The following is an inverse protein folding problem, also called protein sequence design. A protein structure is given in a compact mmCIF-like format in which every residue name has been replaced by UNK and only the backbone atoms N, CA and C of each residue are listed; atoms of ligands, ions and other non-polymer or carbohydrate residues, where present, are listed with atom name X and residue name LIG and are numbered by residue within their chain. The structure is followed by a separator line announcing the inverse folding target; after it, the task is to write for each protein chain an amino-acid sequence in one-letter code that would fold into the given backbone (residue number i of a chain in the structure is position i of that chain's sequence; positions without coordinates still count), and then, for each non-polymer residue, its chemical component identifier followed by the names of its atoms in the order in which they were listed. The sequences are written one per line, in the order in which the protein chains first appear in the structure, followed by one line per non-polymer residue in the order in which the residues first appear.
data_IF_331020980213
#
_entry.id   IF_331020980213
#
_cell.length_a   1.000
_cell.length_b   1.000
_cell.length_c   1.000
_cell.angle_alpha   90.00
_cell.angle_beta   90.00
_cell.angle_gamma   90.00
#
_symmetry.space_group_name_H-M   'P 1'
#
loop_
_entity.id
_entity.type
_entity.pdbx_description
1 polymer ?
#
# COMPACT_ATOMS: atom_id res chain seq x y z
N UNK A 1 28.22 -10.02 6.62
CA UNK A 1 27.33 -9.05 6.54
C UNK A 1 26.52 -8.76 5.52
N UNK A 2 26.29 -9.73 4.85
CA UNK A 2 25.46 -9.91 3.71
C UNK A 2 23.78 -10.13 3.90
N UNK A 3 23.60 -10.62 5.04
CA UNK A 3 22.05 -10.77 5.84
C UNK A 3 21.56 -9.08 5.86
N UNK A 4 22.25 -8.81 6.55
CA UNK A 4 22.03 -7.42 7.10
C UNK A 4 21.68 -6.08 5.80
N UNK A 5 22.54 -6.27 4.43
CA UNK A 5 22.01 -5.53 3.48
C UNK A 5 21.24 -5.97 2.78
N UNK A 6 21.03 -7.44 2.84
CA UNK A 6 19.97 -7.69 2.33
C UNK A 6 18.52 -7.50 3.09
N UNK A 7 18.06 -7.31 4.15
CA UNK A 7 16.98 -6.80 4.94
C UNK A 7 17.38 -5.13 4.77
N UNK A 8 18.70 -4.12 4.52
CA UNK A 8 18.33 -2.86 4.09
C UNK A 8 18.08 -2.62 2.48
N UNK A 9 18.67 -3.39 1.82
CA UNK A 9 18.58 -3.70 0.42
C UNK A 9 17.02 -4.55 -0.38
N UNK A 10 16.85 -5.25 0.33
CA UNK A 10 15.99 -6.39 -0.27
C UNK A 10 15.06 -5.88 0.27
N UNK A 11 14.46 -4.57 0.20
CA UNK A 11 13.37 -4.00 0.06
C UNK A 11 12.13 -4.30 -1.52
N UNK A 12 12.65 -4.53 -2.16
CA UNK A 12 12.19 -5.01 -3.66
C UNK A 12 11.08 -6.32 -3.68
N UNK A 13 11.12 -7.14 -2.79
CA UNK A 13 10.02 -8.15 -2.82
C UNK A 13 9.34 -8.29 -2.16
N UNK A 14 9.83 -8.70 -0.58
CA UNK A 14 8.57 -8.84 0.51
C UNK A 14 8.22 -7.95 1.62
N UNK A 15 8.40 -6.60 0.83
CA UNK A 15 8.03 -5.46 1.00
C UNK A 15 6.52 -4.92 0.32
N UNK A 16 7.26 -5.16 -1.16
CA UNK A 16 6.20 -4.99 -2.03
C UNK A 16 4.99 -6.11 -2.04
N UNK A 17 5.41 -7.51 -1.66
CA UNK A 17 4.37 -8.69 -1.11
C UNK A 17 3.70 -8.28 -0.38
N UNK A 18 3.89 -7.79 0.63
CA UNK A 18 3.59 -7.71 2.56
C UNK A 18 2.49 -6.17 1.83
N UNK A 19 2.89 -5.26 1.12
CA UNK A 19 1.70 -4.01 0.43
C UNK A 19 0.76 -4.35 -0.40
N UNK A 20 1.39 -5.30 -1.35
CA UNK A 20 0.05 -6.05 -1.93
C UNK A 20 -0.82 -7.12 -1.30
N UNK A 21 -0.72 -7.64 -0.46
CA UNK A 21 -1.01 -8.45 0.42
C UNK A 21 -2.10 -7.21 1.51
N UNK A 22 -1.53 -6.62 1.80
CA UNK A 22 -2.59 -5.61 2.92
C UNK A 22 -3.47 -4.89 1.77
N UNK A 23 -3.15 -4.77 0.71
CA UNK A 23 -3.90 -3.68 0.04
C UNK A 23 -5.28 -4.72 -0.25
N UNK A 24 -4.95 -6.08 -0.81
CA UNK A 24 -5.91 -6.91 -0.88
C UNK A 24 -6.97 -7.31 -0.18
N UNK A 25 -6.50 -7.63 1.09
CA UNK A 25 -7.19 -7.57 2.45
C UNK A 25 -8.29 -6.40 2.85
N UNK A 26 -7.90 -5.14 2.51
CA UNK A 26 -8.57 -4.12 2.60
C UNK A 26 -9.44 -3.90 1.99
N UNK A 27 -8.89 -4.07 0.38
CA UNK A 27 -9.98 -4.16 -0.41
C UNK A 27 -11.06 -5.31 -0.76
N UNK A 28 -10.45 -6.30 0.09
CA UNK A 28 -12.07 -7.21 0.13
C UNK A 28 -12.76 -7.39 1.41
N UNK A 29 -12.30 -6.10 2.38
CA UNK A 29 -12.94 -6.03 3.69
C UNK A 29 -14.29 -4.88 2.87
N UNK A 30 -13.27 -3.89 1.88
CA UNK A 30 -14.10 -2.51 1.48
C UNK A 30 -15.17 -2.90 0.75
N UNK A 31 -14.87 -4.42 -0.12
CA UNK A 31 -15.75 -4.68 -1.82
C UNK A 31 -16.59 -5.57 -1.18
N UNK A 32 -16.59 -6.32 -0.28
CA UNK A 32 -17.02 -7.55 0.03
C UNK A 32 -17.90 -7.66 1.40
N UNK A 33 -16.90 -7.16 2.25
CA UNK A 33 -17.20 -7.73 4.10
C UNK A 33 -18.20 -6.24 3.82
N UNK A 34 -17.79 -4.40 3.56
CA UNK A 34 -19.05 -4.03 4.03
C UNK A 34 -20.57 -4.75 3.57
N UNK A 35 -20.37 -4.48 2.20
CA UNK A 35 -21.90 -4.34 1.77
C UNK A 35 -22.72 -5.96 2.29
N UNK A 36 -21.92 -6.45 2.57
CA UNK A 36 -22.17 -8.00 3.31
C UNK A 36 -23.15 -7.68 4.57
N UNK A 37 -21.95 -7.09 5.52
CA UNK A 37 -22.20 -6.45 6.93
C UNK A 37 -23.80 -5.69 6.75
N UNK A 38 -23.53 -4.66 5.88
CA UNK A 38 -24.92 -3.64 5.51
C UNK A 38 -26.15 -4.31 5.14
N UNK A 39 -26.18 -5.26 4.23
CA UNK A 39 -27.07 -6.22 3.79
C UNK A 39 -27.54 -6.70 5.22
N UNK A 40 -26.77 -7.36 6.17
CA UNK A 40 -27.34 -8.29 7.46
C UNK A 40 -27.69 -7.40 8.10
N UNK A 41 -27.35 -6.15 8.32
CA UNK A 41 -28.17 -5.03 9.27
C UNK A 41 -29.23 -4.75 9.19
N UNK A 42 -29.21 -4.41 7.65
CA UNK A 42 -30.51 -4.21 7.33
C UNK A 42 -31.50 -5.02 7.16
N UNK A 43 -31.46 -6.04 7.23
CA UNK A 43 -32.34 -7.10 7.22
C UNK A 43 -32.76 -7.28 8.86
N UNK A 44 -31.94 -7.65 9.40
CA UNK A 44 -32.33 -7.80 10.76
C UNK A 44 -32.78 -6.19 11.68
N UNK A 45 -32.82 -5.60 10.92
CA UNK A 45 -33.47 -3.87 11.17
C UNK A 45 -32.74 -3.12 12.31
N UNK A 46 -31.31 -3.68 12.15
CA UNK A 46 -30.82 -2.85 13.53
C UNK A 46 -30.54 -1.62 13.36
N UNK A 47 -29.98 -1.32 11.61
CA UNK A 47 -29.05 -0.33 11.08
C UNK A 47 -29.78 0.07 9.93
N UNK A 48 -30.79 1.70 9.88
CA UNK A 48 -31.92 1.83 8.66
C UNK A 48 -30.85 1.73 7.47
N UNK A 49 -31.54 1.88 5.91
CA UNK A 49 -30.76 1.93 4.97
C UNK A 49 -30.37 3.12 4.66
N UNK A 50 -30.65 4.76 5.42
CA UNK A 50 -30.26 5.78 4.78
C UNK A 50 -28.77 6.10 5.71
N UNK A 51 -28.58 5.65 6.95
CA UNK A 51 -27.59 5.19 7.65
C UNK A 51 -26.01 4.81 7.16
N UNK A 52 -25.99 3.62 5.97
CA UNK A 52 -25.59 2.99 5.03
C UNK A 52 -25.62 3.50 4.31
N UNK A 53 -26.19 4.77 3.56
CA UNK A 53 -26.33 4.86 2.34
C UNK A 53 -25.13 6.10 2.85
N UNK A 54 -25.24 7.06 3.57
CA UNK A 54 -24.67 8.35 4.32
C UNK A 54 -23.21 7.69 4.47
N UNK A 55 -22.91 6.87 5.27
CA UNK A 55 -20.97 6.53 5.14
C UNK A 55 -20.42 5.90 3.91
N UNK A 56 -21.63 5.18 3.05
CA UNK A 56 -20.96 4.66 1.60
C UNK A 56 -20.61 5.70 0.88
N UNK A 57 -21.18 6.74 1.05
CA UNK A 57 -21.19 8.16 0.29
C UNK A 57 -20.07 8.78 0.99
N UNK A 58 -19.74 8.63 2.60
CA UNK A 58 -18.36 9.25 3.04
C UNK A 58 -17.19 8.28 2.27
N UNK A 59 -17.16 7.19 3.09
CA UNK A 59 -16.13 6.52 2.06
C UNK A 59 -15.71 6.91 0.54
N UNK A 60 -16.61 6.96 -0.31
CA UNK A 60 -16.53 7.27 -1.78
C UNK A 60 -15.36 8.56 -1.37
N UNK A 61 -15.28 9.63 -0.69
CA UNK A 61 -14.65 10.22 -0.88
C UNK A 61 -13.44 10.79 -0.01
N UNK A 62 -13.47 10.02 1.13
CA UNK A 62 -12.85 9.55 2.15
C UNK A 62 -11.60 8.36 1.81
N UNK A 63 -11.60 7.57 1.18
CA UNK A 63 -10.90 6.38 0.74
C UNK A 63 -10.21 7.24 -0.50
N UNK A 64 -10.65 7.84 -1.08
CA UNK A 64 -9.46 8.49 -2.48
C UNK A 64 -8.55 9.33 -1.84
N UNK A 65 -9.28 9.85 -0.84
CA UNK A 65 -8.14 11.17 -0.47
C UNK A 65 -7.05 10.31 0.72
N UNK A 66 -7.21 9.33 1.72
CA UNK A 66 -6.21 8.73 2.01
C UNK A 66 -5.47 8.23 1.36
N UNK A 67 -5.53 7.41 0.33
CA UNK A 67 -4.86 6.54 -0.87
C UNK A 67 -3.88 8.07 -1.64
N UNK A 68 -4.28 9.05 -1.65
CA UNK A 68 -3.57 10.06 -2.45
C UNK A 68 -2.48 10.90 -1.71
N UNK A 69 -3.16 10.55 -0.14
CA UNK A 69 -2.49 11.18 1.10
C UNK A 69 -1.12 10.40 1.46
N UNK A 70 -1.12 9.47 1.08
CA UNK A 70 0.04 8.21 1.44
C UNK A 70 0.60 8.13 0.30
N UNK A 71 0.08 8.17 -0.85
CA UNK A 71 0.57 8.10 -2.46
C UNK A 71 1.87 8.96 -2.67
N UNK A 72 1.36 10.37 -2.18
CA UNK A 72 2.21 11.89 -2.14
C UNK A 72 2.90 11.37 -1.09
N UNK A 73 2.66 10.97 0.12
CA UNK A 73 3.91 10.91 0.76
C UNK A 73 5.01 10.29 0.35
N UNK A 74 4.63 8.90 0.02
CA UNK A 74 5.69 7.79 -1.00
C UNK A 74 6.19 8.52 -1.73
N UNK A 75 5.74 9.10 -2.55
CA UNK A 75 6.16 9.90 -4.01
C UNK A 75 7.06 10.89 -3.10
N UNK A 76 6.71 11.92 -2.02
CA UNK A 76 7.57 13.09 -1.67
C UNK A 76 9.02 12.13 -0.86
N UNK A 77 9.08 11.20 -0.60
CA UNK A 77 9.82 10.68 0.22
C UNK A 77 10.94 9.92 -0.23
N UNK A 78 10.16 9.12 -1.68
CA UNK A 78 11.21 8.41 -2.77
C UNK A 78 11.84 9.47 -3.49
N UNK A 79 11.92 10.34 -2.98
CA UNK A 79 12.94 11.66 -4.08
C UNK A 79 13.79 11.57 -3.13
N UNK A 80 14.05 11.24 -1.77
CA UNK A 80 15.08 11.54 -0.94
C UNK A 80 16.09 9.93 -0.42
N UNK A 81 15.72 9.24 -1.42
CA UNK A 81 16.43 8.03 -1.31
C UNK A 81 17.63 8.61 -1.61
N UNK A 82 18.71 8.16 -1.17
CA UNK A 82 20.30 8.72 -2.37
C UNK A 82 20.33 7.34 -3.28
N UNK A 83 20.23 7.79 -4.48
CA UNK A 83 21.04 6.60 -5.27
C UNK A 83 22.09 6.12 -5.44
N UNK A 84 22.49 4.83 -5.29
CA UNK A 84 23.03 4.07 -5.05
C UNK A 84 24.03 4.70 -6.34
N UNK A 85 25.04 5.07 -6.16
CA UNK A 85 26.54 5.11 -7.18
C UNK A 85 27.08 4.22 -7.93
N UNK A 86 26.47 4.32 -8.93
CA UNK A 86 26.80 3.12 -9.84
C UNK A 86 28.44 3.87 -9.62
N UNK A 87 29.56 3.50 -8.95
CA UNK A 87 30.74 3.37 -9.41
C UNK A 87 31.07 2.38 -10.10
N UNK A 88 31.24 3.56 -11.40
CA UNK A 88 32.05 3.12 -12.76
C UNK A 88 33.63 2.03 -12.01
N UNK A 89 32.94 1.25 -12.00
CA UNK A 89 34.57 0.50 -11.83
C UNK A 89 35.51 0.47 -13.51
N UNK A 90 36.06 1.67 -13.79
CA UNK A 90 36.93 2.10 -14.73
C UNK A 90 38.05 1.72 -14.25
N UNK A 91 38.51 -0.13 -13.86
CA UNK A 91 39.75 -0.32 -13.65
C UNK A 91 40.17 -1.10 -14.46
N UNK A 92 40.98 -0.62 -15.47
CA UNK A 92 42.60 -0.94 -16.25
C UNK A 92 42.29 -2.52 -15.67
N UNK A 93 43.00 -2.84 -17.13
CA UNK A 93 43.78 -4.32 -17.04
C UNK A 93 45.26 -4.13 -17.01
N UNK A 94 45.69 -5.08 -16.74
CA UNK A 94 46.75 -6.54 -17.33
C UNK A 94 46.82 -7.68 -17.17
N UNK A 95 46.34 -8.21 -17.99
CA UNK A 95 46.68 -9.50 -18.58
C UNK A 95 48.04 -9.97 -18.93
N UNK A 96 48.96 -10.64 -17.86
CA UNK A 96 50.26 -11.31 -18.32
C UNK A 96 49.97 -12.68 -18.40
#
# INVERSE_FOLDING_TARGET
MGWLKQALTGADNQTIAIGRLIGFSIALVLLIGLPVTAAATIIAGIVKVETWATFMTALQVYVPLVVAAIGGLVWGTNSTEPRPHRDFDDGQRPTS
#
